data_IF_028158319546
#
_entry.id   IF_028158319546
#
_cell.length_a   1.000
_cell.length_b   1.000
_cell.length_c   1.000
_cell.angle_alpha   90.00
_cell.angle_beta   90.00
_cell.angle_gamma   90.00
#
_symmetry.space_group_name_H-M   'P 1'
#
loop_
_entity.id
_entity.type
_entity.pdbx_description
1 polymer ?
#
# COMPACT_ATOMS: atom_id res chain seq x y z
N UNK A 1 -11.97 -8.42 -17.61
CA UNK A 1 -12.11 -9.46 -16.72
C UNK A 1 -13.25 -9.11 -16.07
N UNK A 2 -14.29 -10.36 -15.97
CA UNK A 2 -15.43 -9.56 -14.69
C UNK A 2 -15.04 -10.84 -13.59
N UNK A 3 -14.50 -10.46 -12.09
CA UNK A 3 -13.77 -11.02 -11.59
C UNK A 3 -14.91 -10.75 -9.96
N UNK A 4 -15.60 -11.73 -9.92
CA UNK A 4 -16.30 -11.62 -8.17
C UNK A 4 -16.00 -10.92 -7.12
N UNK A 5 -14.89 -11.62 -7.20
CA UNK A 5 -13.77 -11.26 -5.46
C UNK A 5 -13.37 -10.23 -5.91
N UNK A 6 -12.90 -9.43 -6.52
CA UNK A 6 -12.73 -8.25 -6.86
C UNK A 6 -13.53 -7.05 -6.52
N UNK A 7 -14.85 -7.31 -7.29
CA UNK A 7 -16.42 -6.96 -6.75
C UNK A 7 -16.50 -6.84 -5.31
N UNK A 8 -16.32 -8.08 -4.80
CA UNK A 8 -16.66 -7.58 -3.06
C UNK A 8 -15.72 -7.12 -2.62
N UNK A 9 -14.31 -7.30 -2.80
CA UNK A 9 -13.30 -6.20 -2.25
C UNK A 9 -13.43 -4.68 -2.40
N UNK A 10 -13.78 -4.61 -3.63
CA UNK A 10 -13.73 -2.79 -3.97
C UNK A 10 -14.87 -2.14 -3.14
N UNK A 11 -16.35 -2.69 -2.73
CA UNK A 11 -17.51 -2.77 -2.39
C UNK A 11 -17.72 -2.61 -0.50
N UNK A 12 -16.43 -3.49 0.21
CA UNK A 12 -16.19 -3.97 1.37
C UNK A 12 -14.91 -3.08 2.09
N UNK A 13 -14.03 -2.68 1.08
CA UNK A 13 -12.82 -1.49 1.12
C UNK A 13 -13.16 -0.05 1.80
N UNK A 14 -13.03 0.17 2.94
CA UNK A 14 -13.92 1.07 3.39
C UNK A 14 -12.46 2.13 3.51
N UNK A 15 -11.38 2.30 2.72
CA UNK A 15 -10.74 3.58 2.27
C UNK A 15 -10.97 4.39 1.53
N UNK A 16 -12.20 3.88 0.36
CA UNK A 16 -12.48 4.89 -0.42
C UNK A 16 -13.91 4.17 -0.81
N UNK A 17 -15.00 5.45 -0.77
CA UNK A 17 -16.86 4.45 -0.90
C UNK A 17 -17.00 4.33 -1.98
N UNK A 18 -16.50 3.38 -3.09
CA UNK A 18 -16.70 3.06 -3.85
C UNK A 18 -18.29 2.35 -4.11
N UNK A 19 -18.59 1.77 -3.36
CA UNK A 19 -19.80 1.04 -3.39
C UNK A 19 -21.20 2.02 -3.91
N UNK A 20 -21.41 3.25 -3.30
CA UNK A 20 -22.27 4.01 -3.84
C UNK A 20 -22.18 4.24 -5.28
N UNK A 21 -20.72 4.25 -6.23
CA UNK A 21 -20.60 4.81 -7.21
C UNK A 21 -20.53 3.35 -8.57
N UNK A 22 -20.61 2.39 -7.45
CA UNK A 22 -20.15 1.00 -8.56
C UNK A 22 -21.53 0.61 -9.67
N UNK A 23 -22.58 0.71 -8.66
CA UNK A 23 -24.19 0.68 -9.68
C UNK A 23 -23.51 0.88 -11.50
N UNK A 24 -23.37 1.52 -11.82
CA UNK A 24 -23.20 1.17 -13.66
C UNK A 24 -22.08 0.15 -14.34
N UNK A 25 -20.60 0.45 -13.09
CA UNK A 25 -20.26 -0.45 -13.66
C UNK A 25 -20.49 -2.39 -13.30
N UNK A 26 -21.07 -2.54 -12.41
CA UNK A 26 -22.26 -3.59 -12.40
C UNK A 26 -23.02 -3.85 -13.29
N UNK A 27 -23.68 -2.82 -13.98
CA UNK A 27 -24.93 -3.24 -15.22
C UNK A 27 -24.05 -2.81 -15.98
N UNK A 28 -22.83 -2.21 -16.34
CA UNK A 28 -21.87 -2.63 -17.52
C UNK A 28 -21.47 -4.12 -17.43
N UNK A 29 -20.76 -4.56 -16.03
CA UNK A 29 -20.83 -6.21 -16.13
C UNK A 29 -22.02 -7.02 -16.56
N UNK A 30 -23.20 -6.67 -16.12
CA UNK A 30 -24.24 -7.46 -16.13
C UNK A 30 -24.86 -8.12 -17.64
N UNK A 31 -24.67 -6.72 -18.40
CA UNK A 31 -24.87 -6.31 -19.84
C UNK A 31 -23.86 -6.59 -20.74
N UNK A 32 -22.64 -6.58 -20.50
CA UNK A 32 -21.55 -7.60 -21.39
C UNK A 32 -21.29 -5.92 -22.14
N UNK A 33 -21.42 -4.72 -21.70
CA UNK A 33 -21.29 -3.32 -22.33
C UNK A 33 -19.92 -2.97 -21.85
N UNK A 34 -18.76 -2.99 -22.49
CA UNK A 34 -17.60 -2.67 -22.74
C UNK A 34 -17.48 -1.13 -22.52
N UNK A 35 -18.25 -0.26 -22.98
CA UNK A 35 -18.34 0.71 -23.58
C UNK A 35 -18.47 1.97 -21.94
N UNK A 36 -19.67 1.31 -21.11
CA UNK A 36 -20.00 1.33 -20.11
C UNK A 36 -18.82 1.64 -18.86
N UNK A 37 -18.57 0.33 -19.29
CA UNK A 37 -17.26 -0.09 -18.12
C UNK A 37 -15.93 0.66 -18.53
N UNK A 38 -15.78 1.45 -19.52
CA UNK A 38 -14.69 1.60 -19.89
C UNK A 38 -15.54 3.61 -19.47
N UNK A 39 -16.24 4.16 -19.64
CA UNK A 39 -16.43 5.68 -18.84
C UNK A 39 -16.27 5.56 -17.35
N UNK A 40 -17.15 4.31 -16.60
CA UNK A 40 -16.87 4.36 -15.49
C UNK A 40 -15.34 4.50 -14.74
N UNK A 41 -14.51 3.63 -15.33
CA UNK A 41 -13.10 3.69 -15.59
C UNK A 41 -12.49 5.04 -15.85
N UNK A 42 -13.06 6.42 -15.91
CA UNK A 42 -12.36 7.46 -16.74
C UNK A 42 -13.29 8.21 -15.66
N UNK A 43 -14.16 8.09 -14.45
CA UNK A 43 -14.60 8.55 -13.31
C UNK A 43 -13.55 9.04 -12.26
N UNK A 44 -13.89 9.97 -11.32
CA UNK A 44 -12.53 10.91 -10.49
C UNK A 44 -12.27 9.89 -9.33
N UNK A 45 -13.43 9.09 -9.22
CA UNK A 45 -13.43 7.88 -7.65
C UNK A 45 -12.31 6.69 -8.30
N UNK A 46 -12.47 6.47 -9.54
CA UNK A 46 -11.76 5.44 -9.88
C UNK A 46 -10.06 6.17 -10.04
N UNK A 47 -10.00 6.94 -10.77
CA UNK A 47 -8.78 7.81 -10.74
C UNK A 47 -8.19 8.13 -9.47
N UNK A 48 -8.64 8.21 -8.36
CA UNK A 48 -8.42 8.09 -7.07
C UNK A 48 -7.51 6.87 -6.61
N UNK A 49 -8.41 5.73 -7.47
CA UNK A 49 -7.72 4.30 -7.07
C UNK A 49 -6.15 4.35 -8.05
N UNK A 50 -6.84 5.02 -9.14
CA UNK A 50 -5.05 4.47 -9.77
C UNK A 50 -4.04 5.57 -9.43
N UNK A 51 -4.28 6.60 -8.76
CA UNK A 51 -2.98 7.23 -8.17
C UNK A 51 -2.66 6.92 -7.04
N UNK A 52 -3.44 6.10 -6.07
CA UNK A 52 -3.08 5.22 -4.78
C UNK A 52 -1.82 4.24 -5.77
N UNK A 53 -2.13 3.53 -6.10
CA UNK A 53 -1.67 2.75 -7.37
C UNK A 53 -0.40 2.91 -7.37
N UNK A 54 -0.44 3.92 -8.60
CA UNK A 54 0.75 4.58 -8.60
C UNK A 54 1.55 5.11 -7.59
N UNK A 55 1.08 5.99 -7.03
CA UNK A 55 1.84 6.39 -5.58
C UNK A 55 2.54 5.17 -4.67
N UNK A 56 2.04 4.10 -4.45
CA UNK A 56 2.80 2.68 -4.28
C UNK A 56 3.88 1.99 -4.97
N UNK A 57 3.76 2.23 -6.26
CA UNK A 57 4.65 1.93 -7.34
C UNK A 57 6.12 2.53 -7.44
N UNK A 58 5.94 3.91 -7.27
CA UNK A 58 6.63 4.63 -6.75
C UNK A 58 7.74 5.03 -5.53
N UNK A 59 7.86 4.22 -5.23
CA UNK A 59 9.17 4.57 -3.77
C UNK A 59 10.46 4.38 -4.65
N UNK A 60 11.24 5.37 -4.34
CA UNK A 60 12.72 5.87 -4.85
C UNK A 60 13.39 5.41 -3.98
N UNK A 61 13.92 3.85 -4.44
CA UNK A 61 15.27 2.96 -3.27
C UNK A 61 16.03 4.38 -3.46
N UNK A 62 16.02 5.34 -2.12
CA UNK A 62 17.20 6.28 -1.98
C UNK A 62 18.32 5.78 -1.21
N UNK A 63 18.98 4.77 -2.24
CA UNK A 63 20.37 4.08 -2.10
C UNK A 63 20.91 5.39 -1.65
N UNK A 64 21.25 6.11 -0.80
CA UNK A 64 22.02 7.72 -0.44
C UNK A 64 23.13 6.78 0.08
N UNK A 65 24.25 6.60 -0.87
CA UNK A 65 25.69 6.50 -0.79
C UNK A 65 26.22 7.80 -0.60
N UNK A 66 26.62 7.94 0.86
CA UNK A 66 26.82 9.06 1.33
C UNK A 66 28.42 8.13 1.30
N UNK A 67 29.79 8.78 0.39
CA UNK A 67 30.85 8.14 0.63
C UNK A 67 31.63 9.70 1.79
N UNK A 68 32.12 8.81 3.01
CA UNK A 68 32.68 9.56 3.96
C UNK A 68 33.57 11.02 3.96
N UNK A 69 33.57 11.95 4.37
CA UNK A 69 34.79 12.46 5.53
C UNK A 69 34.30 12.28 6.90
N UNK A 70 35.11 12.34 7.91
CA UNK A 70 35.02 12.47 9.47
C UNK A 70 34.61 13.73 9.84
N UNK A 71 33.78 13.52 11.26
CA UNK A 71 34.36 14.25 12.14
C UNK A 71 33.98 13.72 13.41
N UNK A 72 34.99 13.56 14.38
CA UNK A 72 34.97 12.50 15.87
C UNK A 72 34.31 13.24 16.52
N UNK A 73 33.09 12.20 17.23
CA UNK A 73 33.07 12.31 19.26
C UNK A 73 32.53 10.98 19.70
N UNK A 74 33.31 10.60 20.75
CA UNK A 74 33.46 9.59 21.29
C UNK A 74 32.22 9.43 22.59
N UNK A 75 31.08 8.65 22.79
CA UNK A 75 31.18 8.11 23.62
C UNK A 75 30.00 6.87 23.84
N UNK A 76 31.01 6.41 24.43
CA UNK A 76 30.12 4.79 24.73
C UNK A 76 28.92 4.89 26.17
N UNK A 77 27.66 5.09 25.39
CA UNK A 77 26.71 4.38 26.55
C UNK A 77 26.05 3.20 26.40
N UNK A 78 25.94 2.02 26.78
CA UNK A 78 24.72 0.73 27.04
C UNK A 78 23.64 0.84 26.07
N UNK A 79 24.12 -0.09 24.77
CA UNK A 79 22.59 -0.71 24.00
C UNK A 79 22.00 -1.41 24.97
N UNK A 80 20.94 -1.23 24.89
CA UNK A 80 19.63 -2.13 25.33
C UNK A 80 19.74 -2.80 23.37
N UNK A 81 19.59 -3.82 23.57
CA UNK A 81 19.22 -4.56 22.42
C UNK A 81 18.17 -4.28 21.81
N UNK A 82 17.67 -2.86 21.28
CA UNK A 82 16.85 -3.07 20.48
C UNK A 82 17.04 -2.95 19.11
N UNK A 83 16.67 -4.50 18.89
CA UNK A 83 17.30 -4.88 17.13
C UNK A 83 16.23 -3.35 16.21
N UNK A 84 17.33 -3.38 15.03
CA UNK A 84 16.71 -2.10 13.67
C UNK A 84 15.35 -2.80 13.54
N UNK A 85 14.52 -1.73 13.37
CA UNK A 85 12.85 -1.57 13.32
C UNK A 85 12.81 -1.75 12.21
N UNK A 86 11.67 -2.15 11.79
CA UNK A 86 11.35 -2.82 10.03
C UNK A 86 10.53 -2.33 9.71
N UNK A 87 10.17 -1.74 8.11
CA UNK A 87 8.66 -1.25 7.93
C UNK A 87 7.87 -2.80 7.45
N UNK A 88 7.01 -2.65 7.53
CA UNK A 88 6.15 -3.82 7.07
C UNK A 88 5.68 -3.61 5.29
N UNK A 89 6.51 -4.84 4.68
CA UNK A 89 5.96 -4.73 3.16
C UNK A 89 4.62 -4.99 2.51
N UNK A 90 3.70 -5.15 3.58
CA UNK A 90 2.50 -4.91 3.14
C UNK A 90 1.27 -3.45 3.60
N UNK A 91 1.61 -3.06 4.59
CA UNK A 91 1.24 -1.97 5.37
C UNK A 91 2.32 -0.87 5.48
N UNK A 92 3.41 -0.70 5.19
CA UNK A 92 4.36 0.18 5.51
C UNK A 92 4.60 0.51 6.87
N UNK A 93 3.82 -0.14 7.88
CA UNK A 93 3.69 0.37 9.45
C UNK A 93 5.70 0.01 10.07
N UNK A 94 5.85 1.08 10.44
CA UNK A 94 7.44 0.58 11.28
C UNK A 94 6.95 -0.17 12.77
N UNK A 95 7.71 -1.51 12.55
CA UNK A 95 7.65 -2.52 13.86
C UNK A 95 8.98 -2.37 14.24
N UNK A 96 8.76 -2.90 15.61
CA UNK A 96 10.10 -2.95 16.74
C UNK A 96 10.81 -4.15 16.18
N UNK A 97 12.27 -3.96 15.84
CA UNK A 97 13.21 -5.08 15.46
C UNK A 97 12.98 -6.27 16.46
N UNK A 98 12.26 -6.31 17.46
CA UNK A 98 12.25 -7.42 18.19
C UNK A 98 10.70 -8.25 17.79
N UNK A 99 10.09 -7.91 17.25
CA UNK A 99 8.84 -8.35 16.59
C UNK A 99 9.08 -9.01 15.40
N UNK A 100 8.75 -10.50 15.00
CA UNK A 100 8.73 -11.15 13.41
C UNK A 100 7.20 -11.00 13.17
N UNK A 101 6.26 -10.29 13.28
CA UNK A 101 5.07 -10.41 12.97
C UNK A 101 4.82 -8.44 12.73
N UNK A 102 3.59 -8.02 11.63
CA UNK A 102 3.38 -6.48 12.09
C UNK A 102 2.15 -5.90 12.87
N UNK A 103 2.31 -5.30 13.62
CA UNK A 103 1.36 -4.76 14.91
C UNK A 103 0.08 -4.79 14.18
N UNK A 104 0.09 -3.50 13.27
CA UNK A 104 -1.02 -3.11 12.15
C UNK A 104 -1.80 -4.36 11.20
N UNK A 105 -0.69 -5.23 10.99
CA UNK A 105 -1.87 -6.13 9.80
C UNK A 105 -1.60 -7.46 9.96
N UNK A 106 -0.93 -7.88 11.64
CA UNK A 106 -0.42 -9.29 11.85
C UNK A 106 0.04 -9.96 10.58
N UNK A 107 0.47 -9.55 9.62
CA UNK A 107 1.34 -10.52 8.86
C UNK A 107 3.31 -10.73 8.73
N UNK A 108 3.04 -11.61 8.61
CA UNK A 108 4.83 -11.78 8.64
C UNK A 108 5.82 -11.04 8.26
N UNK A 109 7.54 -10.67 9.21
CA UNK A 109 8.40 -9.67 8.54
C UNK A 109 8.82 -11.05 7.06
N UNK A 110 9.04 -10.40 6.23
CA UNK A 110 9.76 -10.95 4.91
C UNK A 110 11.13 -10.58 5.30
N UNK A 111 11.97 -12.42 5.48
CA UNK A 111 13.71 -12.36 5.87
C UNK A 111 13.89 -12.02 4.45
#
# INVERSE_FOLDING_TARGET
MSDFHLLIYLTTMDALPLKETMKPLLEAIKTRNTAMANEWARSDQWLTIEQLMLANSSAPSTSSSHAATADMSSSTVASAMEGPKWSCSYCTFENDGNKSTCEMCSLPKET
#
